data_IF_352535769920
#
_entry.id   IF_352535769920
#
_cell.length_a   1.000
_cell.length_b   1.000
_cell.length_c   1.000
_cell.angle_alpha   90.00
_cell.angle_beta   90.00
_cell.angle_gamma   90.00
#
_symmetry.space_group_name_H-M   'P 1'
#
loop_
_entity.id
_entity.type
_entity.pdbx_description
1 polymer ?
#
# COMPACT_ATOMS: atom_id res chain seq x y z
N UNK A 1 -51.47 26.62 -17.46
CA UNK A 1 -52.00 25.55 -16.65
C UNK A 1 -51.76 24.54 -17.25
N UNK A 2 -51.03 23.13 -17.29
CA UNK A 2 -50.01 22.99 -16.76
C UNK A 2 -49.08 22.20 -17.86
N UNK A 3 -48.16 21.78 -17.57
CA UNK A 3 -47.18 21.71 -16.22
C UNK A 3 -45.40 21.27 -16.79
N UNK A 4 -44.57 22.28 -16.76
CA UNK A 4 -43.04 22.01 -16.73
C UNK A 4 -42.53 21.47 -16.18
N UNK A 5 -42.21 19.93 -15.47
CA UNK A 5 -41.22 19.56 -14.25
C UNK A 5 -41.57 18.05 -14.96
N UNK A 6 -39.90 18.22 -16.23
CA UNK A 6 -39.45 16.71 -16.04
C UNK A 6 -38.78 17.51 -14.58
N UNK A 7 -38.66 16.28 -13.51
CA UNK A 7 -38.11 16.43 -12.37
C UNK A 7 -37.18 16.19 -12.88
N UNK A 8 -36.02 16.41 -12.38
CA UNK A 8 -34.64 16.32 -12.84
C UNK A 8 -34.27 15.44 -11.22
N UNK A 9 -34.24 14.23 -11.86
CA UNK A 9 -33.67 13.14 -10.49
C UNK A 9 -32.63 13.23 -10.75
N UNK A 10 -31.77 14.25 -9.87
CA UNK A 10 -30.12 13.88 -9.54
C UNK A 10 -30.07 13.02 -8.37
N UNK A 11 -29.79 11.88 -9.08
CA UNK A 11 -28.70 11.37 -7.29
C UNK A 11 -27.44 12.09 -7.81
N UNK A 12 -26.71 11.45 -6.69
CA UNK A 12 -25.46 11.74 -6.76
C UNK A 12 -24.87 10.84 -5.37
N UNK A 13 -23.68 10.60 -5.49
CA UNK A 13 -22.66 9.90 -4.54
C UNK A 13 -21.58 11.23 -3.40
N UNK A 14 -21.64 10.29 -2.56
CA UNK A 14 -20.18 10.86 -1.89
C UNK A 14 -19.14 9.58 -1.25
N UNK A 15 -18.38 10.23 -1.76
CA UNK A 15 -16.89 8.79 -1.37
C UNK A 15 -16.46 9.63 -0.08
N UNK A 16 -16.54 8.67 1.23
CA UNK A 16 -15.38 9.35 2.27
C UNK A 16 -13.96 8.63 2.42
N UNK A 17 -13.19 8.70 2.13
CA UNK A 17 -11.73 7.16 2.00
C UNK A 17 -11.36 7.45 3.44
N UNK A 18 -12.17 8.16 4.51
CA UNK A 18 -11.48 7.83 5.86
C UNK A 18 -10.15 8.93 6.16
N UNK A 19 -9.28 9.35 5.37
CA UNK A 19 -8.10 9.56 5.34
C UNK A 19 -8.46 11.42 5.50
N UNK A 20 -9.51 12.04 5.84
CA UNK A 20 -10.05 13.70 5.51
C UNK A 20 -10.22 13.84 4.17
N UNK A 21 -10.29 13.21 3.23
CA UNK A 21 -10.48 13.69 1.84
C UNK A 21 -11.71 12.42 1.42
N UNK A 22 -12.37 14.04 0.18
CA UNK A 22 -14.22 13.09 0.09
C UNK A 22 -14.13 13.43 -1.21
N UNK A 23 -14.22 12.69 -2.45
CA UNK A 23 -15.38 12.53 -3.89
C UNK A 23 -16.72 12.69 -3.91
N UNK A 24 -17.19 13.78 -4.69
CA UNK A 24 -18.91 14.03 -4.62
C UNK A 24 -18.93 14.22 -6.31
N UNK A 25 -17.73 13.83 -6.78
CA UNK A 25 -18.09 13.97 -8.40
C UNK A 25 -18.50 12.56 -9.42
N UNK A 26 -17.26 11.66 -8.75
CA UNK A 26 -16.62 10.54 -9.34
C UNK A 26 -17.26 9.69 -9.04
N UNK A 27 -18.22 8.91 -10.07
CA UNK A 27 -19.18 7.43 -9.48
C UNK A 27 -17.95 6.67 -8.62
N UNK A 28 -16.74 6.12 -9.63
CA UNK A 28 -15.45 5.14 -9.44
C UNK A 28 -14.36 5.97 -8.79
N UNK A 29 -14.34 6.50 -8.04
CA UNK A 29 -13.44 7.25 -7.94
C UNK A 29 -12.05 6.12 -8.02
N UNK A 30 -10.75 7.07 -7.91
CA UNK A 30 -9.41 6.62 -8.01
C UNK A 30 -8.72 7.23 -6.82
N UNK A 31 -8.60 6.86 -5.34
CA UNK A 31 -7.90 7.45 -4.34
C UNK A 31 -6.79 6.79 -4.12
N UNK A 32 -5.35 7.45 -3.84
CA UNK A 32 -4.47 7.37 -3.33
C UNK A 32 -3.72 7.69 -1.66
N UNK A 33 -3.52 7.11 -1.04
CA UNK A 33 -3.46 7.45 0.32
C UNK A 33 -2.01 7.82 0.50
N UNK A 34 -1.34 8.74 1.13
CA UNK A 34 0.18 8.82 1.02
C UNK A 34 0.98 8.32 2.61
N UNK A 35 0.13 7.88 3.73
CA UNK A 35 0.22 7.42 4.99
C UNK A 35 -0.03 6.23 4.96
N UNK A 36 0.80 5.12 5.62
CA UNK A 36 0.20 3.85 6.32
C UNK A 36 -0.80 4.22 6.99
N UNK A 37 -1.86 3.11 7.34
CA UNK A 37 -2.83 3.33 8.43
C UNK A 37 -3.75 2.59 7.78
N UNK A 38 -4.53 2.38 8.69
CA UNK A 38 -6.03 1.67 8.35
C UNK A 38 -7.45 2.30 8.39
N UNK A 39 -7.85 2.96 7.04
CA UNK A 39 -8.55 3.79 6.26
C UNK A 39 -9.92 2.92 6.40
N UNK A 40 -11.40 3.56 6.89
CA UNK A 40 -12.83 3.51 6.41
C UNK A 40 -13.22 4.51 5.33
N UNK A 41 -13.20 3.26 4.32
CA UNK A 41 -13.87 4.09 3.32
C UNK A 41 -15.39 3.75 3.01
N UNK A 42 -16.16 5.11 2.80
CA UNK A 42 -17.59 5.08 3.27
C UNK A 42 -17.73 5.99 1.91
N UNK A 43 -18.94 5.44 1.05
CA UNK A 43 -19.84 5.88 -0.36
C UNK A 43 -21.59 5.99 0.82
N UNK A 44 -22.02 7.35 0.38
CA UNK A 44 -23.09 7.62 1.04
C UNK A 44 -23.71 8.14 -0.78
N UNK A 45 -24.61 7.46 -1.09
CA UNK A 45 -26.13 7.68 -1.85
C UNK A 45 -27.16 8.45 -1.88
N UNK A 46 -27.21 9.51 -2.71
CA UNK A 46 -28.64 10.70 -1.92
C UNK A 46 -29.15 10.95 -3.48
N UNK A 47 -30.73 10.67 -3.30
CA UNK A 47 -31.64 10.60 -4.46
C UNK A 47 -32.52 11.95 -4.09
N UNK A 48 -32.84 12.73 -4.60
CA UNK A 48 -33.65 13.78 -4.23
C UNK A 48 -35.07 13.24 -4.43
N UNK A 49 -35.77 12.33 -3.30
CA UNK A 49 -37.19 11.79 -3.00
C UNK A 49 -37.33 10.37 -2.55
N UNK A 50 -37.36 9.63 -1.43
CA UNK A 50 -37.78 10.30 -0.46
C UNK A 50 -36.63 10.19 0.78
N UNK A 51 -35.29 9.68 0.85
CA UNK A 51 -34.56 9.32 1.81
C UNK A 51 -33.01 9.41 0.54
N UNK A 52 -31.82 9.49 1.72
CA UNK A 52 -30.72 9.42 1.10
C UNK A 52 -30.39 8.10 2.15
N UNK A 53 -29.91 6.91 0.87
CA UNK A 53 -29.75 5.48 0.88
C UNK A 53 -28.19 5.26 1.55
N UNK A 54 -27.72 5.06 2.71
CA UNK A 54 -26.49 5.08 2.90
C UNK A 54 -25.66 3.73 2.74
N UNK A 55 -24.87 3.88 1.75
CA UNK A 55 -24.23 2.29 1.89
C UNK A 55 -23.37 2.15 3.19
N UNK A 56 -22.82 0.92 3.60
CA UNK A 56 -22.00 0.46 4.56
C UNK A 56 -20.37 0.11 3.86
N UNK A 57 -19.04 1.57 4.22
CA UNK A 57 -18.03 1.01 4.32
C UNK A 57 -17.32 -0.09 4.05
N UNK A 58 -16.58 -0.16 3.38
CA UNK A 58 -15.26 -0.81 3.19
C UNK A 58 -13.54 -0.49 3.93
N UNK A 59 -13.15 -1.53 4.83
CA UNK A 59 -12.04 -1.40 5.36
C UNK A 59 -10.70 -1.35 4.46
N UNK A 60 -10.13 -0.08 4.12
CA UNK A 60 -8.87 -0.46 3.45
C UNK A 60 -7.90 -0.45 4.77
N UNK A 61 -6.72 -1.54 4.57
CA UNK A 61 -5.44 -1.40 5.41
C UNK A 61 -4.77 -0.84 4.35
N UNK A 62 -4.01 0.09 4.49
CA UNK A 62 -2.47 0.37 3.79
C UNK A 62 -1.19 0.79 4.89
N UNK A 63 -0.10 -0.47 4.23
CA UNK A 63 0.96 -0.31 5.04
C UNK A 63 2.25 0.21 4.52
N UNK A 64 2.84 0.00 4.95
CA UNK A 64 4.66 0.19 4.15
C UNK A 64 5.78 -0.81 4.52
N UNK A 65 6.36 -1.13 3.53
CA UNK A 65 6.77 -1.92 3.94
C UNK A 65 8.49 -1.96 4.78
N UNK A 66 8.34 -2.93 5.92
CA UNK A 66 9.56 -2.73 6.97
C UNK A 66 10.51 -3.71 6.32
N UNK A 67 12.12 -3.33 6.17
CA UNK A 67 13.08 -3.82 5.33
C UNK A 67 13.82 -4.39 6.71
N UNK A 68 13.71 -5.98 6.62
CA UNK A 68 14.40 -6.95 8.14
C UNK A 68 15.15 -7.95 7.25
N UNK A 69 16.29 -8.16 7.72
CA UNK A 69 17.15 -9.45 7.49
C UNK A 69 17.63 -9.97 8.94
N UNK A 70 18.31 -11.31 8.55
CA UNK A 70 19.25 -12.11 9.91
C UNK A 70 20.38 -11.42 9.74
N UNK A 71 21.33 -10.86 10.42
CA UNK A 71 22.46 -10.54 10.84
C UNK A 71 23.09 -11.99 10.39
N UNK A 72 24.49 -12.30 9.15
CA UNK A 72 25.03 -13.07 9.18
C UNK A 72 26.29 -12.92 9.85
N UNK A 73 26.85 -14.21 10.79
CA UNK A 73 27.76 -14.93 11.11
C UNK A 73 28.86 -13.35 11.02
N UNK A 74 29.73 -13.23 11.88
CA UNK A 74 30.99 -12.45 11.72
C UNK A 74 31.50 -13.66 10.69
N UNK A 75 32.68 -12.95 10.09
CA UNK A 75 33.34 -14.22 9.38
C UNK A 75 34.65 -13.17 9.13
N UNK A 76 36.55 -14.57 9.44
CA UNK A 76 37.05 -14.06 9.50
C UNK A 76 38.27 -14.36 8.40
N UNK A 77 38.08 -15.53 7.53
CA UNK A 77 38.62 -16.07 6.39
C UNK A 77 38.28 -15.85 4.79
N UNK A 78 38.54 -14.60 4.09
CA UNK A 78 37.96 -14.84 3.06
C UNK A 78 38.34 -15.64 1.60
N UNK A 79 37.77 -15.73 0.83
CA UNK A 79 36.51 -15.73 0.40
C UNK A 79 35.41 -16.41 1.05
N UNK A 80 34.15 -15.67 1.59
CA UNK A 80 33.23 -15.89 2.29
C UNK A 80 31.87 -15.63 2.18
N UNK A 81 31.04 -16.87 1.37
CA UNK A 81 29.73 -16.79 1.30
C UNK A 81 28.61 -16.74 2.66
N UNK A 82 27.80 -15.39 2.36
CA UNK A 82 26.67 -15.72 3.18
C UNK A 82 25.60 -15.72 2.39
N UNK A 83 24.58 -16.39 2.97
CA UNK A 83 22.98 -16.73 2.38
C UNK A 83 22.28 -15.57 3.03
N UNK A 84 21.64 -14.96 2.87
CA UNK A 84 20.52 -13.64 3.69
C UNK A 84 19.00 -14.49 3.24
N UNK A 85 18.49 -13.96 4.72
CA UNK A 85 16.62 -14.27 4.39
C UNK A 85 16.58 -13.35 4.82
N UNK A 86 15.29 -13.20 4.05
CA UNK A 86 14.34 -11.84 4.11
C UNK A 86 13.47 -11.90 5.17
N UNK A 87 13.43 -11.26 5.75
CA UNK A 87 12.17 -11.14 6.73
C UNK A 87 11.32 -10.01 6.91
N UNK A 88 11.49 -9.50 5.86
CA UNK A 88 11.20 -7.75 5.70
C UNK A 88 9.66 -7.99 5.33
N UNK A 89 8.65 -7.01 5.76
CA UNK A 89 7.12 -7.04 5.56
C UNK A 89 6.54 -5.76 5.77
N UNK A 90 5.40 -6.01 4.96
CA UNK A 90 4.66 -4.97 5.10
C UNK A 90 3.08 -4.89 6.25
N UNK A 91 3.04 -6.42 6.80
CA UNK A 91 2.48 -6.69 7.68
C UNK A 91 1.36 -7.40 7.28
N UNK A 92 0.76 -7.11 5.52
CA UNK A 92 -0.56 -7.85 4.88
C UNK A 92 -0.34 -8.86 4.06
N UNK A 93 0.72 -8.63 3.27
CA UNK A 93 0.96 -9.24 1.72
C UNK A 93 2.44 -9.80 2.04
N UNK A 94 2.36 -10.63 0.54
CA UNK A 94 3.69 -10.81 0.09
C UNK A 94 4.68 -9.79 -0.43
N UNK A 95 5.86 -9.40 0.05
CA UNK A 95 6.53 -8.19 -1.06
C UNK A 95 7.19 -8.94 -2.27
N UNK A 96 6.78 -8.21 -3.49
CA UNK A 96 7.25 -8.52 -4.52
C UNK A 96 8.08 -8.31 -5.38
N UNK A 97 8.72 -7.21 -4.85
CA UNK A 97 10.58 -6.67 -4.87
C UNK A 97 11.30 -6.52 -3.88
N UNK A 98 12.33 -6.61 -4.24
CA UNK A 98 13.30 -6.51 -3.05
C UNK A 98 14.72 -5.75 -3.87
N UNK A 99 15.55 -5.28 -3.02
CA UNK A 99 16.81 -4.76 -3.55
C UNK A 99 17.74 -4.66 -2.00
N UNK A 100 18.71 -5.15 -2.66
CA UNK A 100 19.63 -5.51 -1.77
C UNK A 100 21.14 -4.63 -2.02
N UNK A 101 21.81 -4.18 -1.02
CA UNK A 101 23.17 -3.33 -1.27
C UNK A 101 24.19 -4.25 0.00
N UNK A 102 25.01 -5.16 -0.97
CA UNK A 102 25.66 -5.52 -0.02
C UNK A 102 26.84 -4.83 0.41
N UNK A 103 26.95 -3.64 0.21
CA UNK A 103 28.36 -2.45 0.84
C UNK A 103 29.55 -2.65 0.15
N UNK A 104 30.07 -3.83 -0.82
CA UNK A 104 31.06 -4.08 -1.51
C UNK A 104 30.72 -3.27 -2.93
N UNK A 105 29.83 -2.61 -2.94
CA UNK A 105 29.37 -2.08 -4.88
C UNK A 105 28.25 -3.09 -5.33
N UNK A 106 27.94 -4.23 -4.93
CA UNK A 106 27.71 -5.19 -5.66
C UNK A 106 26.02 -5.55 -5.02
N UNK A 107 25.36 -5.58 -6.03
CA UNK A 107 23.92 -5.52 -5.46
C UNK A 107 23.15 -7.11 -6.15
N UNK A 108 21.71 -7.13 -5.64
CA UNK A 108 21.05 -8.26 -6.02
C UNK A 108 19.59 -7.45 -5.65
N UNK A 109 18.56 -8.41 -6.72
CA UNK A 109 16.72 -7.98 -6.04
C UNK A 109 16.32 -9.42 -6.07
N UNK A 110 17.33 -10.63 -5.67
CA UNK A 110 16.22 -11.88 -5.47
C UNK A 110 15.97 -11.58 -3.92
N UNK A 111 15.08 -12.15 -3.64
CA UNK A 111 14.02 -12.23 -2.17
C UNK A 111 15.18 -12.55 -1.32
N UNK A 112 15.86 -13.86 -1.20
CA UNK A 112 17.09 -14.40 -0.22
C UNK A 112 18.23 -14.59 -1.48
N UNK A 113 19.23 -13.98 -1.43
CA UNK A 113 20.46 -14.02 -1.75
C UNK A 113 21.36 -14.29 -0.80
N UNK A 114 21.97 -14.87 -1.76
CA UNK A 114 23.99 -15.55 -1.55
C UNK A 114 24.76 -14.86 -2.34
N UNK A 115 25.36 -14.15 -1.49
CA UNK A 115 26.80 -13.28 -2.03
C UNK A 115 27.75 -13.81 -1.24
N UNK A 116 28.76 -13.53 -1.99
CA UNK A 116 30.64 -13.81 -1.57
C UNK A 116 31.26 -12.94 -1.62
N UNK A 117 31.94 -12.61 -0.12
CA UNK A 117 32.74 -11.56 0.04
C UNK A 117 33.80 -12.11 -0.48
N UNK A 118 34.94 -11.03 -1.18
CA UNK A 118 36.42 -11.84 -1.46
C UNK A 118 37.38 -11.42 -0.99
N UNK A 119 37.09 -9.94 -0.22
CA UNK A 119 38.21 -9.58 0.56
C UNK A 119 37.44 -9.44 2.29
N UNK A 120 38.53 -8.60 3.09
CA UNK A 120 38.51 -8.25 4.33
C UNK A 120 37.78 -7.22 4.52
N UNK A 121 36.69 -6.78 5.32
CA UNK A 121 36.35 -5.64 5.74
C UNK A 121 34.59 -5.62 6.46
N UNK A 122 34.26 -4.38 6.43
CA UNK A 122 33.14 -3.96 7.11
C UNK A 122 32.22 -3.57 5.91
N UNK A 123 31.32 -3.89 5.61
CA UNK A 123 30.06 -3.60 4.33
C UNK A 123 28.87 -3.44 4.85
#
# INVERSE_FOLDING_TARGET
>A
MLDTAIANLSCGWEWDFGDGTTDTVSIDPIHTYDAPGTYTVTITYFCITPEPCTGTGIEVLVTVPEALFENPPILCDPPFTVTFENLSTDGVSNLMDYSWDFGDGTTDSVQNPVHTFGDYGLY
#
